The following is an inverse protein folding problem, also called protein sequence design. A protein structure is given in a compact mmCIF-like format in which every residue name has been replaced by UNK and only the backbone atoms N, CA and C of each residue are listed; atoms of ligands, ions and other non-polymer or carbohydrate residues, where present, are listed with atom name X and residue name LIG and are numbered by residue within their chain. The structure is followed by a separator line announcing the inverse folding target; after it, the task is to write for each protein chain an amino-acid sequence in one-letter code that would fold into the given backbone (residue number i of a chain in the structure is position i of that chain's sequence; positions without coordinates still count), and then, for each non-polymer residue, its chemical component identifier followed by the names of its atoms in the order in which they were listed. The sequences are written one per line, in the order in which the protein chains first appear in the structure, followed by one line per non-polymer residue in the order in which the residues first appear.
data_IF_182450325810
#
_entry.id   IF_182450325810
#
_cell.length_a   1.000
_cell.length_b   1.000
_cell.length_c   1.000
_cell.angle_alpha   90.00
_cell.angle_beta   90.00
_cell.angle_gamma   90.00
#
_symmetry.space_group_name_H-M   'P 1'
#
loop_
_entity.id
_entity.type
_entity.pdbx_description
1 polymer ?
#
# COMPACT_ATOMS: atom_id res chain seq x y z
N UNK A 1 -6.14 4.20 25.37
CA UNK A 1 -6.73 3.64 26.91
C UNK A 1 -7.52 4.51 27.19
N UNK A 2 -7.41 6.00 27.33
CA UNK A 2 -8.01 6.86 27.72
C UNK A 2 -9.90 7.18 27.43
N UNK A 3 -10.12 6.81 26.20
CA UNK A 3 -11.03 6.18 25.94
C UNK A 3 -12.46 5.66 26.49
N UNK A 4 -11.60 4.19 26.91
CA UNK A 4 -12.01 2.79 26.60
C UNK A 4 -11.81 2.60 27.89
N UNK A 5 -12.24 1.26 28.46
CA UNK A 5 -11.88 0.66 29.74
C UNK A 5 -10.23 -0.04 29.71
N UNK A 6 -9.98 0.09 30.76
CA UNK A 6 -8.08 0.59 30.57
C UNK A 6 -8.17 -1.05 31.19
N UNK A 7 -8.54 -2.15 32.50
CA UNK A 7 -8.38 -2.94 32.43
C UNK A 7 -8.56 -4.21 31.22
N UNK A 8 -9.57 -3.79 30.31
CA UNK A 8 -9.90 -4.92 29.12
C UNK A 8 -9.03 -4.34 28.21
N UNK A 9 -8.48 -3.41 27.80
CA UNK A 9 -7.41 -2.84 26.89
C UNK A 9 -6.05 -3.27 27.42
N UNK A 10 -5.70 -4.00 28.77
CA UNK A 10 -5.19 -4.15 28.83
C UNK A 10 -4.50 -5.74 28.90
N UNK A 11 -5.89 -6.53 29.12
CA UNK A 11 -6.31 -8.12 28.89
C UNK A 11 -5.96 -7.74 27.14
N UNK A 12 -6.35 -7.37 26.61
CA UNK A 12 -6.92 -7.13 25.21
C UNK A 12 -4.92 -7.30 24.57
N UNK A 13 -4.46 -6.59 25.14
CA UNK A 13 -2.83 -6.22 24.94
C UNK A 13 -2.14 -7.39 25.48
N UNK A 14 -2.51 -7.92 26.59
CA UNK A 14 -1.66 -9.52 27.14
C UNK A 14 -2.22 -10.54 26.24
N UNK A 15 -3.53 -10.33 25.61
CA UNK A 15 -4.15 -11.71 24.74
C UNK A 15 -3.12 -11.34 23.15
N UNK A 16 -2.94 -10.75 23.02
CA UNK A 16 -1.90 -10.04 21.79
C UNK A 16 -0.63 -10.49 21.60
N UNK A 17 0.03 -10.38 22.97
CA UNK A 17 1.21 -11.07 23.25
C UNK A 17 1.63 -12.43 23.63
N UNK A 18 0.48 -12.80 23.78
CA UNK A 18 0.10 -14.44 24.04
C UNK A 18 0.56 -15.06 21.95
N UNK A 19 -0.65 -14.40 21.82
CA UNK A 19 -1.22 -14.54 20.03
C UNK A 19 0.18 -14.61 19.31
N UNK A 20 0.59 -13.39 19.46
CA UNK A 20 2.20 -12.89 18.38
C UNK A 20 3.12 -14.54 18.60
N UNK A 21 3.02 -15.35 19.76
CA UNK A 21 3.92 -16.42 20.29
C UNK A 21 3.61 -17.45 19.31
N UNK A 22 1.96 -17.68 19.04
CA UNK A 22 1.60 -18.63 18.45
C UNK A 22 2.23 -18.10 16.62
N UNK A 23 2.11 -16.97 16.14
CA UNK A 23 2.50 -16.80 14.95
C UNK A 23 3.69 -16.81 14.51
N UNK A 24 4.64 -16.48 15.58
CA UNK A 24 5.88 -16.92 15.79
C UNK A 24 6.16 -18.21 15.50
N UNK A 25 5.34 -18.94 16.59
CA UNK A 25 5.81 -20.57 16.03
C UNK A 25 5.56 -21.15 14.51
N UNK A 26 5.19 -20.54 13.73
CA UNK A 26 4.35 -20.77 12.59
C UNK A 26 5.10 -19.89 11.16
N UNK A 27 5.68 -18.81 12.03
CA UNK A 27 6.37 -18.28 10.93
C UNK A 27 7.58 -18.87 10.31
N UNK A 28 7.74 -18.89 8.65
CA UNK A 28 8.42 -19.44 7.64
C UNK A 28 9.87 -18.71 8.06
N UNK A 29 11.30 -19.37 8.05
CA UNK A 29 12.46 -18.69 7.76
C UNK A 29 12.95 -18.34 6.82
N UNK A 30 12.30 -18.28 5.87
CA UNK A 30 13.41 -17.50 4.66
C UNK A 30 11.96 -16.82 3.75
N UNK A 31 11.80 -15.65 2.64
CA UNK A 31 11.05 -14.65 2.74
C UNK A 31 10.93 -15.72 0.70
N UNK A 32 9.69 -15.55 0.61
CA UNK A 32 9.07 -16.14 -0.85
C UNK A 32 10.47 -15.38 -1.93
N UNK A 33 10.41 -16.17 -3.08
CA UNK A 33 10.50 -15.65 -4.26
C UNK A 33 10.37 -14.01 -4.55
N UNK A 34 10.79 -13.80 -6.10
CA UNK A 34 10.18 -12.44 -6.28
C UNK A 34 8.71 -13.01 -7.09
N UNK A 35 8.27 -11.74 -7.94
CA UNK A 35 7.44 -12.00 -8.79
C UNK A 35 7.79 -12.13 -9.94
N UNK A 36 7.54 -12.84 -10.71
CA UNK A 36 7.66 -12.82 -12.45
C UNK A 36 6.99 -11.86 -13.11
N UNK A 37 7.30 -10.77 -13.73
CA UNK A 37 7.42 -9.81 -14.48
C UNK A 37 7.16 -9.69 -16.19
N UNK A 38 6.19 -9.83 -16.53
CA UNK A 38 6.40 -10.14 -17.88
C UNK A 38 7.28 -8.64 -19.16
N UNK A 39 7.66 -8.60 -20.27
CA UNK A 39 8.27 -8.01 -20.40
C UNK A 39 8.43 -7.72 -21.80
N UNK A 40 7.89 -6.30 -22.59
CA UNK A 40 7.56 -6.19 -23.66
C UNK A 40 6.11 -6.33 -24.10
N UNK A 41 5.24 -6.52 -23.17
CA UNK A 41 3.65 -6.46 -23.16
C UNK A 41 3.27 -4.87 -23.46
N UNK A 42 2.15 -5.38 -24.20
CA UNK A 42 1.41 -3.89 -24.87
C UNK A 42 0.87 -3.20 -23.34
N UNK A 43 0.94 -3.28 -22.18
CA UNK A 43 0.64 -2.61 -21.27
C UNK A 43 2.00 -2.09 -20.74
N UNK A 44 2.90 -2.82 -20.68
CA UNK A 44 4.44 -1.72 -20.56
C UNK A 44 4.93 -0.80 -21.64
N UNK A 45 4.07 -1.05 -23.33
CA UNK A 45 4.74 0.23 -24.18
C UNK A 45 3.63 1.15 -23.55
N UNK A 46 1.98 0.75 -23.44
CA UNK A 46 1.36 2.31 -23.14
C UNK A 46 1.66 2.56 -21.78
N UNK A 47 1.81 2.05 -20.66
CA UNK A 47 2.36 2.27 -19.41
C UNK A 47 3.70 3.43 -19.97
N UNK A 48 4.75 2.86 -20.44
CA UNK A 48 5.64 4.27 -20.76
C UNK A 48 5.12 5.49 -21.12
N UNK A 49 4.34 5.34 -22.26
CA UNK A 49 3.85 6.64 -22.88
C UNK A 49 3.30 7.30 -22.03
N UNK A 50 2.29 6.76 -21.03
CA UNK A 50 1.55 6.94 -20.06
C UNK A 50 2.32 8.02 -18.68
N UNK A 51 3.79 6.90 -18.79
CA UNK A 51 4.70 7.82 -17.60
C UNK A 51 4.78 9.09 -17.99
N UNK A 52 5.35 9.12 -19.20
CA UNK A 52 6.46 10.41 -20.56
C UNK A 52 5.50 11.07 -20.30
N UNK A 53 4.26 11.05 -21.01
CA UNK A 53 3.32 12.13 -20.75
C UNK A 53 2.82 13.06 -18.86
N UNK A 54 2.38 11.97 -17.94
CA UNK A 54 1.86 12.12 -16.74
C UNK A 54 3.20 12.90 -15.67
N UNK A 55 4.48 12.07 -16.26
CA UNK A 55 5.59 12.41 -15.21
C UNK A 55 5.71 14.02 -14.75
N UNK A 56 5.42 15.35 -16.05
CA UNK A 56 5.57 16.39 -15.42
C UNK A 56 4.18 16.89 -14.54
N UNK A 57 3.56 16.49 -14.43
CA UNK A 57 1.93 16.81 -13.46
C UNK A 57 2.66 16.04 -11.98
N UNK A 58 2.90 14.34 -12.44
CA UNK A 58 3.93 14.17 -10.77
C UNK A 58 4.63 15.14 -10.10
N UNK A 59 5.92 15.84 -11.16
CA UNK A 59 6.27 16.52 -10.28
C UNK A 59 5.84 17.55 -9.80
N UNK A 60 4.98 18.37 -10.25
CA UNK A 60 3.88 19.43 -9.89
C UNK A 60 3.08 18.75 -8.57
N UNK A 61 3.07 17.54 -7.82
CA UNK A 61 2.41 17.20 -6.51
C UNK A 61 3.42 17.40 -5.29
N UNK A 62 2.82 18.04 -4.37
CA UNK A 62 3.35 18.09 -2.88
C UNK A 62 2.62 16.31 -2.05
N UNK A 63 4.10 15.64 -2.30
CA UNK A 63 3.84 14.37 -2.14
C UNK A 63 4.12 14.47 -0.21
N UNK A 64 4.47 15.51 0.16
CA UNK A 64 4.45 16.14 1.64
C UNK A 64 3.50 16.63 2.32
N UNK A 65 1.84 17.22 1.50
CA UNK A 65 1.63 17.75 2.36
C UNK A 65 1.05 16.57 3.19
N UNK A 66 0.12 17.26 4.00
CA UNK A 66 -1.02 16.83 4.89
C UNK A 66 -2.34 16.80 4.47
N UNK A 67 -2.57 17.07 3.28
CA UNK A 67 -4.16 17.36 2.69
C UNK A 67 -4.64 15.78 2.27
N UNK A 68 -3.26 14.77 2.36
CA UNK A 68 -3.94 13.71 1.92
C UNK A 68 -4.62 12.48 3.37
N UNK A 69 -4.25 13.20 4.35
CA UNK A 69 -5.01 12.05 5.61
C UNK A 69 -6.26 13.00 6.03
N UNK A 70 -6.58 14.44 5.23
CA UNK A 70 -7.98 15.10 5.83
C UNK A 70 -9.25 14.35 5.34
N UNK A 71 -9.77 14.30 6.52
CA UNK A 71 -11.50 13.54 5.93
C UNK A 71 -12.15 14.07 5.02
N UNK A 72 -12.82 13.21 4.26
CA UNK A 72 -13.36 13.86 3.06
C UNK A 72 -14.79 14.32 3.54
N UNK A 73 -15.15 15.61 2.55
CA UNK A 73 -16.23 16.51 3.14
C UNK A 73 -17.41 15.99 2.93
N UNK A 74 -18.20 15.90 4.51
CA UNK A 74 -19.76 15.11 3.99
C UNK A 74 -19.65 13.86 4.12
N UNK A 75 -18.89 12.79 3.78
CA UNK A 75 -18.27 11.42 4.28
C UNK A 75 -18.51 10.97 5.71
N UNK A 76 -19.64 10.47 6.10
CA UNK A 76 -19.27 9.50 7.40
C UNK A 76 -18.36 8.10 6.90
N UNK A 77 -17.54 7.55 8.44
CA UNK A 77 -16.66 6.60 8.19
C UNK A 77 -17.30 5.81 7.88
N UNK A 78 -18.67 5.23 8.19
CA UNK A 78 -19.29 4.13 7.28
C UNK A 78 -19.30 4.35 5.75
N UNK A 79 -19.68 5.17 5.22
CA UNK A 79 -19.47 5.72 3.76
C UNK A 79 -18.19 5.16 3.06
N UNK A 80 -17.42 6.20 3.66
CA UNK A 80 -15.92 5.86 3.46
C UNK A 80 -15.51 4.55 3.47
N UNK A 81 -15.86 3.42 4.56
CA UNK A 81 -15.51 1.68 4.34
C UNK A 81 -16.16 1.25 3.34
N UNK A 82 -17.61 1.84 2.82
CA UNK A 82 -18.37 0.92 1.72
C UNK A 82 -17.61 1.40 0.56
N UNK A 83 -16.62 2.23 0.31
CA UNK A 83 -15.66 2.59 -0.71
C UNK A 83 -14.79 1.21 -0.56
N UNK A 84 -13.83 1.51 0.38
CA UNK A 84 -12.74 0.71 0.90
C UNK A 84 -12.96 -1.05 0.65
N UNK A 85 -14.28 -0.99 0.96
CA UNK A 85 -14.86 -2.74 0.68
C UNK A 85 -14.53 -2.86 -0.60
N UNK A 86 -15.19 -1.93 -1.38
CA UNK A 86 -15.03 -2.16 -2.76
C UNK A 86 -13.77 -2.53 -3.60
N UNK A 87 -12.63 -1.63 -2.60
CA UNK A 87 -10.97 -2.09 -2.85
C UNK A 87 -10.85 -3.22 -2.29
N UNK A 88 -11.01 -3.44 -1.39
CA UNK A 88 -10.64 -4.82 -0.89
C UNK A 88 -11.42 -6.03 -2.24
N UNK A 89 -12.65 -6.07 -2.52
CA UNK A 89 -13.28 -7.49 -2.65
C UNK A 89 -12.41 -6.94 -4.25
N UNK A 90 -12.13 -6.15 -5.13
CA UNK A 90 -11.19 -5.87 -6.14
C UNK A 90 -9.79 -6.18 -5.71
N UNK A 91 -9.18 -6.54 -4.68
CA UNK A 91 -7.82 -6.81 -4.31
C UNK A 91 -7.86 -8.08 -4.12
N UNK A 92 -9.20 -8.45 -3.46
CA UNK A 92 -9.15 -10.34 -3.00
C UNK A 92 -9.01 -11.22 -4.44
N UNK A 93 -9.68 -10.74 -5.64
CA UNK A 93 -9.84 -11.20 -7.12
C UNK A 93 -9.06 -11.17 -7.82
N UNK A 94 -7.65 -9.90 -7.80
CA UNK A 94 -6.72 -10.09 -8.13
C UNK A 94 -5.91 -11.15 -8.46
N UNK A 95 -4.89 -11.20 -9.51
CA UNK A 95 -3.94 -12.19 -9.50
C UNK A 95 -2.83 -12.20 -8.79
N UNK A 96 -2.60 -12.72 -7.96
CA UNK A 96 -1.60 -12.24 -6.94
C UNK A 96 0.07 -12.21 -7.17
N UNK A 97 0.49 -12.87 -8.45
CA UNK A 97 1.84 -12.80 -8.82
C UNK A 97 1.53 -11.31 -9.31
N UNK A 98 0.92 -11.14 -9.79
CA UNK A 98 0.79 -9.42 -10.08
C UNK A 98 0.34 -8.46 -9.28
N UNK A 99 -0.40 -8.71 -8.25
CA UNK A 99 -0.09 -7.94 -6.62
C UNK A 99 0.70 -7.64 -6.34
N UNK A 100 1.96 -8.98 -6.25
CA UNK A 100 3.15 -8.74 -5.74
C UNK A 100 4.02 -8.14 -6.44
N UNK A 101 4.15 -8.13 -7.83
CA UNK A 101 5.20 -7.04 -9.08
C UNK A 101 5.11 -5.80 -8.69
N UNK A 102 3.44 -5.59 -8.47
CA UNK A 102 3.20 -4.19 -8.31
C UNK A 102 3.54 -3.69 -7.07
N UNK A 103 3.47 -4.70 -6.01
CA UNK A 103 4.23 -4.31 -4.43
C UNK A 103 5.48 -3.67 -4.40
N UNK A 104 6.30 -5.22 -5.22
CA UNK A 104 7.97 -4.75 -5.70
C UNK A 104 8.15 -3.68 -6.47
N UNK A 105 7.79 -2.96 -7.50
CA UNK A 105 7.71 -1.83 -8.42
C UNK A 105 7.35 -0.61 -7.29
N UNK A 106 6.43 -0.46 -6.38
CA UNK A 106 6.50 0.30 -6.05
C UNK A 106 7.84 0.57 -4.56
N UNK A 107 7.96 -0.34 -4.01
CA UNK A 107 9.28 -0.82 -3.20
C UNK A 107 10.46 -0.66 -3.96
N UNK A 108 10.41 -0.36 -5.14
CA UNK A 108 11.41 0.32 -5.82
C UNK A 108 11.92 1.66 -6.06
N UNK A 109 10.47 2.32 -6.48
CA UNK A 109 10.40 3.72 -6.48
C UNK A 109 10.43 4.31 -5.09
N UNK A 110 10.03 4.18 -4.37
CA UNK A 110 10.47 4.32 -2.86
C UNK A 110 11.75 4.42 -2.97
N UNK A 111 12.83 3.72 -3.14
CA UNK A 111 13.81 4.06 -3.32
C UNK A 111 14.94 4.84 -3.91
N UNK A 112 14.01 5.40 -4.89
CA UNK A 112 14.55 6.32 -5.78
C UNK A 112 13.63 7.52 -5.42
N UNK A 113 13.09 7.91 -4.42
CA UNK A 113 12.40 9.24 -4.29
C UNK A 113 13.48 10.11 -3.95
N UNK A 114 13.21 11.62 -4.02
CA UNK A 114 14.07 12.40 -4.35
C UNK A 114 13.24 13.41 -2.76
N UNK A 115 14.19 14.88 -2.48
CA UNK A 115 14.16 15.41 -1.43
C UNK A 115 12.45 15.90 -1.23
N UNK A 116 11.50 15.78 -2.00
CA UNK A 116 10.49 16.18 -2.11
C UNK A 116 8.95 14.67 -2.15
N UNK A 117 10.15 13.60 -2.33
CA UNK A 117 9.16 12.56 -2.10
C UNK A 117 8.73 12.12 -3.99
N UNK A 118 9.37 12.80 -4.59
CA UNK A 118 9.02 12.66 -6.06
C UNK A 118 10.28 11.21 -6.20
N UNK A 119 9.38 10.18 -6.90
CA UNK A 119 10.16 8.92 -7.71
C UNK A 119 11.00 9.34 -8.86
N UNK A 120 11.46 8.58 -9.73
CA UNK A 120 12.33 8.48 -10.79
C UNK A 120 11.07 8.00 -11.90
N UNK A 121 11.50 8.79 -12.81
CA UNK A 121 10.67 8.38 -14.03
C UNK A 121 10.82 7.25 -14.88
N UNK A 122 11.50 6.40 -14.79
CA UNK A 122 11.41 4.86 -14.89
C UNK A 122 11.35 4.20 -14.11
N UNK A 123 11.05 4.43 -12.39
CA UNK A 123 10.31 4.04 -11.52
C UNK A 123 8.70 4.41 -11.83
N UNK A 124 8.27 5.23 -12.23
CA UNK A 124 7.06 5.52 -12.01
C UNK A 124 6.29 5.21 -13.71
#
# INVERSE_FOLDING_TARGET
KSLVNGADADAAYSAFLTFKDVVKKNQVASAGASATVPSGDKIGEAAKKLSDASYPFLKEIDWTSDLWIKPLPGASASQALKAVDKAIVMGSAMDGNLLKAAAEAHHKAIGSIDGKGLTSAADY
#
